data_IF_472396817752
#
_entry.id   IF_472396817752
#
_cell.length_a   1.000
_cell.length_b   1.000
_cell.length_c   1.000
_cell.angle_alpha   90.00
_cell.angle_beta   90.00
_cell.angle_gamma   90.00
#
_symmetry.space_group_name_H-M   'P 1'
#
loop_
_entity.id
_entity.type
_entity.pdbx_description
1 polymer ?
#
# COMPACT_ATOMS: atom_id res chain seq x y z
N UNK A 1 5.74 -0.52 28.36
CA UNK A 1 6.93 -0.19 28.02
C UNK A 1 6.07 0.45 26.22
N UNK A 2 6.31 1.35 26.29
CA UNK A 2 5.47 1.99 25.23
C UNK A 2 6.68 2.13 24.47
N UNK A 3 7.19 1.22 23.29
CA UNK A 3 8.23 1.03 21.89
C UNK A 3 7.95 2.48 21.07
N UNK A 4 9.45 2.68 21.04
CA UNK A 4 9.36 4.53 19.90
C UNK A 4 9.30 3.58 18.50
N UNK A 5 9.31 4.87 17.56
CA UNK A 5 9.80 4.39 16.26
C UNK A 5 10.99 4.25 15.90
N UNK A 6 11.08 3.48 15.11
CA UNK A 6 12.69 3.55 14.58
C UNK A 6 13.30 4.38 13.78
N UNK A 7 12.56 5.10 12.82
CA UNK A 7 13.25 6.73 12.22
C UNK A 7 12.04 7.27 12.48
N UNK A 8 12.08 8.56 13.05
CA UNK A 8 10.77 9.67 12.98
C UNK A 8 11.71 10.87 12.13
N UNK A 9 10.60 11.31 10.56
CA UNK A 9 11.27 12.09 9.97
C UNK A 9 10.05 13.12 10.49
N UNK A 10 10.09 14.30 10.74
CA UNK A 10 9.58 15.17 10.93
C UNK A 10 9.68 16.74 9.97
N UNK A 11 8.91 17.43 9.68
CA UNK A 11 9.75 18.90 8.60
C UNK A 11 10.92 18.60 8.04
N UNK A 12 11.30 16.98 7.37
CA UNK A 12 12.27 17.13 7.17
C UNK A 12 12.35 16.36 4.84
N UNK A 13 12.13 17.45 4.30
CA UNK A 13 12.39 17.31 3.39
C UNK A 13 13.51 16.34 2.76
N UNK A 14 13.24 15.79 1.88
CA UNK A 14 14.77 15.13 0.99
C UNK A 14 15.42 14.30 1.84
N UNK A 15 14.67 13.66 2.35
CA UNK A 15 15.20 12.44 3.91
C UNK A 15 14.76 11.28 3.20
N UNK A 16 16.58 10.39 3.13
CA UNK A 16 16.47 9.01 2.25
C UNK A 16 16.67 8.31 3.89
N UNK A 17 15.88 6.97 3.87
CA UNK A 17 16.24 6.02 4.83
C UNK A 17 16.24 4.53 3.77
N UNK A 18 17.37 4.21 3.59
CA UNK A 18 17.61 3.15 2.76
C UNK A 18 18.56 1.62 3.15
N UNK A 19 18.05 0.87 2.77
CA UNK A 19 18.78 -0.27 3.25
C UNK A 19 19.04 -0.90 4.93
N UNK A 20 18.06 -0.58 5.90
CA UNK A 20 17.78 -0.62 7.08
C UNK A 20 17.33 -1.88 7.27
N UNK A 21 17.30 -2.37 8.58
CA UNK A 21 16.93 -3.52 8.83
C UNK A 21 16.54 -2.82 10.22
N UNK A 22 14.64 -3.03 10.03
CA UNK A 22 14.22 -1.80 11.34
C UNK A 22 13.05 -3.20 11.64
N UNK A 23 13.03 -3.13 13.46
CA UNK A 23 12.48 -4.34 14.20
C UNK A 23 11.69 -4.06 15.25
N UNK A 24 11.14 -4.59 16.15
CA UNK A 24 10.85 -4.24 17.53
C UNK A 24 11.00 -2.86 18.09
N UNK A 25 9.76 -1.83 17.58
CA UNK A 25 9.50 -0.74 17.21
C UNK A 25 7.91 -0.27 17.35
N UNK A 26 7.49 0.51 17.22
CA UNK A 26 6.22 1.22 17.31
C UNK A 26 5.91 0.80 15.76
N UNK A 27 6.54 2.23 14.89
CA UNK A 27 6.53 2.13 13.83
C UNK A 27 7.98 2.09 12.77
N UNK A 28 8.08 1.44 11.64
CA UNK A 28 9.44 1.40 11.14
C UNK A 28 10.33 2.33 11.15
N UNK A 29 9.10 3.52 10.15
CA UNK A 29 9.72 4.62 9.35
C UNK A 29 8.06 5.25 9.94
N UNK A 30 8.26 6.41 10.85
CA UNK A 30 7.31 7.37 11.04
C UNK A 30 7.63 8.80 10.19
N UNK A 31 7.37 9.36 9.06
CA UNK A 31 7.05 10.36 8.50
C UNK A 31 5.79 11.43 8.49
N UNK A 32 6.00 12.57 8.58
CA UNK A 32 4.70 13.38 8.74
C UNK A 32 5.68 14.77 8.46
N UNK A 33 4.79 15.83 7.42
CA UNK A 33 4.65 16.97 7.42
C UNK A 33 6.17 17.44 6.58
N UNK A 34 6.80 15.81 5.33
CA UNK A 34 8.23 15.77 4.85
C UNK A 34 8.01 15.33 3.56
N UNK A 35 8.32 16.00 2.53
CA UNK A 35 8.13 15.63 0.90
C UNK A 35 9.69 15.57 0.18
N UNK A 36 9.33 14.92 -0.86
CA UNK A 36 10.39 14.87 -1.70
C UNK A 36 11.44 13.61 -0.71
N UNK A 37 10.59 12.21 0.02
CA UNK A 37 11.53 11.65 0.51
C UNK A 37 12.33 10.40 -0.07
N UNK A 38 12.80 9.50 0.29
CA UNK A 38 12.98 7.84 -0.12
C UNK A 38 13.20 7.15 0.59
N UNK A 39 12.38 6.07 0.92
CA UNK A 39 12.49 5.08 2.02
C UNK A 39 12.38 3.81 1.11
N UNK A 40 13.55 2.96 0.73
CA UNK A 40 13.66 2.53 -0.05
C UNK A 40 14.65 1.19 0.38
N UNK A 41 14.40 -0.53 0.38
CA UNK A 41 15.15 -1.42 0.47
C UNK A 41 15.30 -1.79 1.78
N UNK A 42 14.58 -0.64 2.77
CA UNK A 42 14.81 -1.39 4.14
C UNK A 42 13.65 -2.86 4.26
N UNK A 43 13.71 -3.46 5.31
CA UNK A 43 13.72 -4.72 5.81
C UNK A 43 12.89 -4.42 7.53
N UNK A 44 11.56 -4.87 7.53
CA UNK A 44 10.85 -4.42 8.76
C UNK A 44 10.12 -5.75 9.30
N UNK A 45 10.32 -5.84 10.61
CA UNK A 45 9.47 -7.18 11.29
C UNK A 45 9.55 -6.26 12.75
N UNK A 46 8.34 -7.29 13.03
CA UNK A 46 7.64 -7.01 14.94
C UNK A 46 7.56 -5.39 15.13
N UNK A 47 6.48 -4.89 14.39
CA UNK A 47 6.56 -3.09 14.05
C UNK A 47 4.94 -3.19 14.01
N UNK A 48 4.13 -2.50 14.58
CA UNK A 48 3.04 -1.57 14.58
C UNK A 48 2.40 -1.69 12.81
N UNK A 49 3.34 -0.62 12.25
CA UNK A 49 3.76 -0.46 10.63
C UNK A 49 4.59 -0.24 10.54
N UNK A 50 5.08 -0.83 9.38
CA UNK A 50 6.32 -0.98 8.43
C UNK A 50 6.94 0.18 8.24
N UNK A 51 6.08 1.19 7.36
CA UNK A 51 5.64 2.74 6.99
C UNK A 51 4.59 3.36 7.25
N UNK A 52 4.95 4.46 7.66
CA UNK A 52 3.70 5.25 8.25
C UNK A 52 3.98 6.53 7.69
N UNK A 53 2.70 6.90 6.63
CA UNK A 53 3.10 8.71 6.15
C UNK A 53 1.80 9.47 6.78
N UNK A 54 2.27 10.65 7.15
CA UNK A 54 1.53 11.49 7.51
C UNK A 54 1.95 13.05 6.75
N UNK A 55 1.27 13.56 5.60
CA UNK A 55 1.73 14.75 4.91
C UNK A 55 2.78 14.53 4.42
N UNK A 56 3.27 13.40 3.82
CA UNK A 56 4.24 13.39 3.21
C UNK A 56 4.48 13.01 1.37
N UNK A 57 4.06 14.62 1.10
CA UNK A 57 3.86 14.43 -0.71
C UNK A 57 5.31 13.77 -1.36
N UNK A 58 5.18 14.00 -2.92
CA UNK A 58 6.03 13.78 -3.52
C UNK A 58 6.78 12.80 -2.98
N UNK A 59 6.59 11.81 -2.67
CA UNK A 59 7.48 10.92 -1.89
C UNK A 59 7.59 9.55 -2.52
N UNK A 60 8.64 8.46 -2.52
CA UNK A 60 8.98 7.37 -2.75
C UNK A 60 9.22 5.99 -1.54
N UNK A 61 7.75 5.13 -1.78
CA UNK A 61 8.56 4.08 -0.80
C UNK A 61 8.72 2.88 -1.54
N UNK A 62 9.67 2.34 -2.23
CA UNK A 62 10.30 1.23 -3.21
C UNK A 62 11.09 0.58 -2.55
N UNK A 63 10.81 -1.15 -3.13
CA UNK A 63 12.16 -2.46 -2.94
C UNK A 63 12.19 -2.46 -1.34
N UNK A 64 10.97 -2.56 -0.71
CA UNK A 64 11.01 -2.30 1.05
C UNK A 64 9.72 -3.98 1.27
N UNK A 65 10.40 -4.38 2.24
CA UNK A 65 10.12 -5.79 2.77
C UNK A 65 9.35 -5.88 3.85
N UNK A 66 8.33 -5.84 4.09
CA UNK A 66 7.43 -5.60 5.83
C UNK A 66 7.26 -7.45 5.90
N UNK A 67 6.96 -7.90 7.04
CA UNK A 67 7.30 -9.66 7.52
C UNK A 67 6.23 -9.57 8.70
N UNK A 68 5.26 -9.86 8.42
CA UNK A 68 5.16 -10.08 10.13
C UNK A 68 4.25 -8.78 11.07
N UNK A 69 4.29 -7.92 10.62
CA UNK A 69 4.07 -6.63 11.23
C UNK A 69 2.22 -6.29 11.62
N UNK A 70 1.97 -5.84 12.06
CA UNK A 70 0.41 -5.68 12.03
C UNK A 70 -0.22 -5.08 10.67
N UNK A 71 0.50 -3.95 10.10
CA UNK A 71 0.21 -3.34 9.12
C UNK A 71 1.45 -2.82 8.35
N UNK A 72 1.48 -3.38 6.90
CA UNK A 72 2.93 -2.99 6.02
C UNK A 72 2.67 -1.54 5.66
N UNK A 73 2.72 -0.88 4.47
CA UNK A 73 2.64 0.42 4.33
C UNK A 73 1.32 1.35 4.53
N UNK A 74 1.49 1.90 5.59
CA UNK A 74 0.07 2.78 6.03
C UNK A 74 0.47 4.32 5.18
N UNK A 75 -0.11 5.02 4.16
CA UNK A 75 -0.08 6.41 2.97
C UNK A 75 -1.26 7.06 3.90
N UNK A 76 -1.13 8.49 4.50
CA UNK A 76 -2.65 8.82 4.63
C UNK A 76 -2.10 10.39 4.82
N UNK A 77 -2.85 10.96 4.18
CA UNK A 77 -2.93 12.49 4.07
C UNK A 77 -1.64 12.94 2.82
N UNK A 78 -1.27 12.44 1.60
CA UNK A 78 -0.78 12.38 0.79
C UNK A 78 -0.90 12.15 -0.73
N UNK A 79 -0.52 13.09 -1.49
CA UNK A 79 0.16 13.14 -2.52
C UNK A 79 1.07 12.82 -3.62
N UNK A 80 0.72 12.35 -5.03
CA UNK A 80 2.07 12.51 -5.65
C UNK A 80 2.85 11.35 -4.69
N UNK A 81 2.67 9.62 -4.66
CA UNK A 81 3.65 9.04 -4.21
C UNK A 81 3.74 7.62 -5.77
N UNK A 82 4.83 7.08 -5.02
CA UNK A 82 5.16 6.14 -6.02
C UNK A 82 5.76 5.46 -4.87
N UNK A 83 5.13 4.12 -5.44
CA UNK A 83 4.55 3.10 -4.31
C UNK A 83 4.97 1.85 -4.82
N UNK A 84 6.00 1.23 -5.40
CA UNK A 84 6.64 0.15 -5.90
C UNK A 84 7.61 -1.00 -5.71
N UNK A 85 7.58 -1.84 -5.90
CA UNK A 85 8.71 -3.55 -5.78
C UNK A 85 8.29 -3.50 -4.06
N UNK A 86 7.59 -3.07 -3.50
CA UNK A 86 7.14 -3.61 -2.15
C UNK A 86 6.35 -5.14 -1.56
N UNK A 87 7.06 -5.58 -0.80
CA UNK A 87 6.68 -6.69 -0.15
C UNK A 87 6.40 -6.66 0.98
N UNK A 88 4.78 -7.51 1.39
CA UNK A 88 4.27 -7.53 2.65
C UNK A 88 4.13 -8.71 2.76
N UNK A 89 4.28 -9.66 3.80
CA UNK A 89 3.92 -10.74 4.39
C UNK A 89 3.44 -10.89 5.59
N UNK A 90 2.04 -11.55 6.05
CA UNK A 90 2.15 -11.51 7.06
C UNK A 90 1.43 -10.28 7.92
N UNK A 91 0.67 -9.38 6.84
CA UNK A 91 0.05 -8.35 7.61
C UNK A 91 -1.22 -8.73 8.87
N UNK A 92 -1.25 -8.07 9.48
CA UNK A 92 -2.46 -9.15 10.77
C UNK A 92 -3.86 -8.14 10.00
N UNK A 93 -3.58 -6.74 9.74
CA UNK A 93 -4.75 -6.12 8.79
C UNK A 93 -4.49 -5.82 7.38
N UNK A 94 -4.06 -4.57 7.25
CA UNK A 94 -3.63 -4.27 5.84
C UNK A 94 -2.25 -4.33 5.21
N UNK A 95 -2.14 -4.83 4.19
CA UNK A 95 -0.75 -4.92 3.46
C UNK A 95 -0.39 -3.84 3.13
N UNK A 96 -1.39 -3.14 2.28
CA UNK A 96 -0.98 -1.35 1.84
C UNK A 96 -2.36 -0.73 2.25
N UNK A 97 -2.15 0.32 3.02
CA UNK A 97 -3.46 1.40 3.72
C UNK A 97 -3.31 2.48 2.69
N UNK A 98 -4.22 3.03 1.98
CA UNK A 98 -4.29 4.17 1.19
C UNK A 98 -5.79 4.94 2.49
N UNK A 99 -5.18 6.33 2.68
CA UNK A 99 -6.22 7.22 3.71
C UNK A 99 -6.09 8.27 2.92
N UNK A 100 -6.79 9.12 2.35
CA UNK A 100 -6.63 10.00 1.65
C UNK A 100 -5.53 10.48 0.93
N UNK A 101 -5.23 9.01 -0.10
CA UNK A 101 -3.82 9.52 -1.26
C UNK A 101 -4.42 9.48 -1.86
N UNK A 102 -3.93 10.77 -2.70
CA UNK A 102 -4.12 11.35 -3.95
C UNK A 102 -3.06 11.17 -5.51
N UNK A 103 -3.60 11.33 -6.58
CA UNK A 103 -2.54 11.29 -7.82
C UNK A 103 -1.36 10.53 -7.53
N UNK A 104 -1.20 9.27 -7.18
CA UNK A 104 -0.20 8.54 -6.99
C UNK A 104 -0.15 7.13 -7.62
N UNK A 105 0.72 6.84 -7.53
CA UNK A 105 1.12 5.07 -8.56
C UNK A 105 1.62 3.96 -7.38
N UNK A 106 0.82 3.08 -7.54
CA UNK A 106 0.75 1.66 -6.53
C UNK A 106 1.16 0.77 -7.88
N UNK A 107 2.11 0.38 -7.75
CA UNK A 107 2.64 -0.41 -8.92
C UNK A 107 3.97 -1.76 -8.59
N UNK A 108 3.82 -2.89 -9.07
CA UNK A 108 4.60 -4.45 -8.96
C UNK A 108 5.13 -4.21 -7.19
N UNK A 109 4.10 -4.29 -6.89
CA UNK A 109 4.24 -4.65 -5.05
C UNK A 109 3.68 -6.22 -4.80
N UNK A 110 4.18 -6.65 -4.51
CA UNK A 110 3.74 -8.27 -3.68
C UNK A 110 3.14 -8.42 -2.15
N UNK A 111 1.20 -8.25 -2.03
CA UNK A 111 1.08 -8.43 -0.57
C UNK A 111 0.72 -10.00 -0.76
N UNK A 112 0.83 -10.67 0.55
CA UNK A 112 0.43 -12.42 0.74
C UNK A 112 0.57 -12.48 1.89
N UNK A 113 -0.57 -12.99 2.74
CA UNK A 113 -1.66 -13.19 3.66
C UNK A 113 -1.87 -11.65 4.33
N UNK A 114 -2.80 -11.12 4.54
CA UNK A 114 -2.74 -10.06 5.01
C UNK A 114 -4.62 -10.38 5.50
N UNK A 115 -5.07 -9.03 6.19
CA UNK A 115 -6.44 -9.47 6.50
C UNK A 115 -7.08 -8.70 5.50
N UNK A 116 -6.50 -7.59 4.81
CA UNK A 116 -6.85 -7.10 3.16
C UNK A 116 -5.47 -6.87 3.07
N UNK A 117 -5.34 -7.01 1.21
CA UNK A 117 -4.16 -6.76 0.60
C UNK A 117 -3.93 -5.51 0.62
N UNK A 118 -5.17 -4.65 0.20
CA UNK A 118 -4.90 -3.27 0.14
C UNK A 118 -6.95 -2.63 0.69
N UNK A 119 -6.24 -1.87 1.47
CA UNK A 119 -7.25 -0.96 2.02
C UNK A 119 -7.39 0.69 1.70
N UNK A 120 -8.12 1.01 1.30
CA UNK A 120 -7.90 2.47 0.64
C UNK A 120 -9.62 3.18 0.60
N UNK A 121 -9.53 4.32 1.42
CA UNK A 121 -10.51 5.45 2.02
C UNK A 121 -9.96 6.42 1.20
N UNK A 122 -11.38 7.38 0.71
CA UNK A 122 -10.82 8.28 -0.02
C UNK A 122 -9.56 8.85 -1.12
N UNK A 123 -9.02 7.56 -1.59
CA UNK A 123 -7.94 7.48 -2.72
C UNK A 123 -8.32 7.32 -3.88
N UNK A 124 -8.08 8.64 -4.59
CA UNK A 124 -8.60 9.63 -5.38
C UNK A 124 -7.52 9.44 -6.77
N UNK A 125 -7.63 9.07 -8.09
CA UNK A 125 -6.62 9.67 -9.87
C UNK A 125 -5.90 9.13 -9.12
N UNK A 126 -5.32 7.83 -8.66
CA UNK A 126 -4.62 7.02 -8.32
C UNK A 126 -4.26 5.93 -9.46
N UNK A 127 -3.45 5.39 -9.61
CA UNK A 127 -3.11 4.27 -10.40
C UNK A 127 -2.58 3.20 -9.64
N UNK A 128 -3.35 1.71 -9.56
CA UNK A 128 -2.91 0.65 -9.12
C UNK A 128 -2.74 -0.47 -10.10
N UNK A 129 -1.51 -0.60 -10.75
CA UNK A 129 -1.34 -1.42 -11.59
C UNK A 129 -0.43 -2.69 -11.30
N UNK A 130 0.00 -3.56 -12.28
CA UNK A 130 0.64 -4.82 -12.04
C UNK A 130 1.46 -5.08 -10.79
N UNK A 131 0.30 -5.22 -9.76
CA UNK A 131 0.35 -5.94 -8.34
C UNK A 131 -0.02 -7.03 -8.74
N UNK A 132 0.38 -7.43 -7.63
CA UNK A 132 0.34 -9.22 -6.86
C UNK A 132 -0.38 -9.00 -5.49
N UNK A 133 -1.93 -9.34 -5.83
CA UNK A 133 -2.47 -9.69 -4.22
C UNK A 133 -2.83 -11.18 -4.35
N UNK A 134 -2.36 -11.94 -2.63
CA UNK A 134 -2.53 -12.90 -2.91
C UNK A 134 -2.95 -13.69 -1.82
N UNK A 135 -3.84 -14.51 -1.35
CA UNK A 135 -4.11 -15.32 -0.01
C UNK A 135 -4.74 -14.38 1.27
N UNK A 136 -5.33 -12.89 1.24
CA UNK A 136 -5.82 -11.99 1.90
C UNK A 136 -7.23 -12.71 1.78
N UNK A 137 -7.68 -12.53 2.97
CA UNK A 137 -9.45 -12.36 3.36
C UNK A 137 -9.86 -11.93 2.38
N UNK A 138 -9.33 -9.96 2.14
CA UNK A 138 -10.35 -9.37 0.93
C UNK A 138 -8.93 -8.90 0.18
N UNK A 139 -8.59 -9.16 -1.23
CA UNK A 139 -7.74 -8.96 -1.91
C UNK A 139 -7.45 -7.13 -1.81
N UNK A 140 -8.98 -6.52 -2.42
CA UNK A 140 -9.28 -5.27 -2.60
C UNK A 140 -10.34 -4.34 -1.97
N UNK A 141 -10.30 -3.59 -0.45
CA UNK A 141 -11.60 -3.06 -0.64
C UNK A 141 -11.46 -1.31 -0.37
N UNK A 142 -12.52 -1.01 -1.12
CA UNK A 142 -12.61 0.32 -1.21
C UNK A 142 -13.74 1.01 -0.63
N UNK A 143 -13.55 1.74 0.17
CA UNK A 143 -15.08 2.86 0.76
C UNK A 143 -14.22 4.14 0.68
N UNK A 144 -15.62 4.88 1.12
CA UNK A 144 -15.85 6.60 0.95
C UNK A 144 -15.39 6.61 -0.92
N UNK A 145 -15.33 8.02 -1.00
CA UNK A 145 -15.02 8.62 -2.15
C UNK A 145 -13.68 7.79 -2.97
N UNK A 146 -13.57 7.39 -4.09
CA UNK A 146 -12.94 7.03 -4.90
C UNK A 146 -13.50 7.19 -6.43
N UNK A 147 -12.83 8.34 -7.02
CA UNK A 147 -13.04 8.99 -8.33
C UNK A 147 -11.61 8.98 -9.30
N UNK A 148 -12.03 8.64 -10.10
CA UNK A 148 -10.65 8.48 -10.94
C UNK A 148 -9.65 8.08 -10.73
N UNK A 149 -9.72 6.79 -10.16
CA UNK A 149 -8.71 5.79 -9.44
C UNK A 149 -9.04 4.24 -10.85
N UNK A 150 -8.00 4.00 -11.31
CA UNK A 150 -7.77 2.66 -12.18
C UNK A 150 -7.12 1.77 -11.77
N UNK A 151 -7.64 0.60 -11.95
CA UNK A 151 -6.71 -0.72 -11.37
C UNK A 151 -6.65 -1.57 -13.08
N UNK A 152 -5.46 -1.85 -13.07
CA UNK A 152 -5.20 -2.83 -14.31
C UNK A 152 -4.07 -3.52 -14.09
N UNK A 153 -3.54 -4.89 -14.66
CA UNK A 153 -2.69 -5.42 -14.68
C UNK A 153 -2.40 -6.07 -13.60
N UNK A 154 -3.12 -6.01 -12.40
CA UNK A 154 -3.39 -6.81 -11.25
C UNK A 154 -3.40 -8.28 -11.31
N UNK A 155 -2.89 -8.90 -10.49
CA UNK A 155 -3.53 -10.76 -10.27
C UNK A 155 -3.63 -10.68 -8.97
N UNK A 156 -5.12 -10.97 -8.66
CA UNK A 156 -6.06 -11.46 -7.82
C UNK A 156 -5.70 -12.78 -7.65
N UNK A 157 -5.09 -13.56 -6.69
CA UNK A 157 -4.97 -15.16 -6.21
C UNK A 157 -5.57 -15.39 -5.12
N UNK A 158 -6.44 -16.45 -5.10
CA UNK A 158 -6.57 -17.24 -3.99
C UNK A 158 -7.32 -16.45 -2.68
N UNK A 159 -7.72 -14.94 -2.64
CA UNK A 159 -8.49 -14.12 -1.83
C UNK A 159 -9.78 -14.82 -1.64
N UNK A 160 -10.61 -14.91 -0.56
CA UNK A 160 -11.43 -14.93 0.14
C UNK A 160 -12.73 -14.27 -0.44
N UNK A 161 -12.35 -12.94 -0.60
CA UNK A 161 -13.09 -11.80 -1.45
C UNK A 161 -12.45 -11.09 -2.19
N UNK A 162 -12.15 -11.18 -3.44
CA UNK A 162 -11.42 -10.61 -4.88
C UNK A 162 -11.03 -8.87 -4.34
N UNK A 163 -12.76 -8.77 -4.39
CA UNK A 163 -13.01 -7.22 -4.34
C UNK A 163 -14.22 -6.90 -3.27
N UNK A 164 -14.15 -5.74 -2.25
CA UNK A 164 -14.93 -5.07 -1.65
C UNK A 164 -14.92 -3.67 -2.07
N UNK A 165 -16.24 -3.44 -2.34
CA UNK A 165 -16.28 -2.41 -2.91
C UNK A 165 -17.67 -1.24 -2.33
N UNK A 166 -17.29 -0.09 -1.64
CA UNK A 166 -18.77 0.37 -1.09
C UNK A 166 -18.57 1.86 -1.51
N UNK A 167 -19.18 1.88 -2.94
CA UNK A 167 -19.14 3.84 -3.37
C UNK A 167 -20.52 3.37 -4.19
N UNK A 168 -20.71 5.11 -4.56
CA UNK A 168 -21.43 5.01 -5.34
C UNK A 168 -21.01 5.67 -6.71
N UNK A 169 -20.01 5.23 -7.08
CA UNK A 169 -19.13 6.34 -8.42
C UNK A 169 -18.56 4.49 -9.04
N UNK A 170 -18.22 4.62 -9.99
CA UNK A 170 -17.91 3.42 -11.09
C UNK A 170 -15.97 3.89 -10.84
N UNK A 171 -15.44 2.70 -10.64
CA UNK A 171 -13.99 2.64 -10.51
C UNK A 171 -13.72 2.17 -12.15
N UNK A 172 -12.61 2.09 -12.14
CA UNK A 172 -11.97 2.18 -14.11
C UNK A 172 -11.11 0.56 -13.61
N UNK A 173 -11.15 -0.42 -14.20
CA UNK A 173 -11.11 -2.04 -13.84
C UNK A 173 -9.90 -2.56 -15.18
N UNK A 174 -9.75 -1.17 -16.05
CA UNK A 174 -8.70 -1.62 -16.95
C UNK A 174 -8.27 -0.04 -17.73
N UNK A 175 -6.76 0.06 -18.34
CA UNK A 175 -6.86 0.91 -19.02
C UNK A 175 -6.38 0.32 -20.47
N UNK A 176 -6.38 1.20 -21.66
CA UNK A 176 -5.89 0.71 -22.93
C UNK A 176 -6.17 -0.77 -22.91
N UNK A 177 -7.25 -1.30 -22.94
CA UNK A 177 -7.36 -2.74 -22.99
C UNK A 177 -6.82 -3.71 -22.33
N UNK A 178 -5.86 -3.22 -21.20
CA UNK A 178 -5.60 -4.45 -20.28
C UNK A 178 -6.00 -4.32 -18.77
N UNK A 179 -6.74 -5.76 -18.70
CA UNK A 179 -7.38 -5.97 -17.34
C UNK A 179 -6.45 -6.72 -16.34
N UNK A 180 -7.38 -6.67 -15.31
CA UNK A 180 -6.97 -7.49 -14.01
C UNK A 180 -7.11 -9.08 -14.20
N UNK A 181 -6.15 -9.88 -13.43
CA UNK A 181 -6.47 -11.27 -13.45
C UNK A 181 -7.20 -11.35 -12.16
N UNK A 182 -8.22 -12.41 -12.66
CA UNK A 182 -8.92 -13.10 -11.00
C UNK A 182 -8.88 -14.93 -10.92
N UNK A 183 -8.21 -15.05 -10.18
CA UNK A 183 -8.28 -17.24 -9.58
C UNK A 183 -9.78 -17.56 -9.72
N UNK A 184 -10.59 -17.04 -9.75
CA UNK A 184 -12.11 -17.75 -9.42
C UNK A 184 -12.80 -17.48 -10.13
N UNK A 185 -12.20 -16.68 -11.65
CA UNK A 185 -12.76 -16.28 -12.66
C UNK A 185 -12.21 -17.52 -14.06
N UNK A 186 -13.90 -18.34 -14.41
CA UNK A 186 -13.45 -19.37 -14.67
C UNK A 186 -13.87 -19.06 -16.08
N UNK A 187 -14.01 -18.36 -16.37
CA UNK A 187 -14.84 -17.47 -17.73
C UNK A 187 -13.61 -17.05 -18.91
N UNK A 188 -13.34 -17.82 -19.71
CA UNK A 188 -12.58 -17.34 -20.67
C UNK A 188 -13.65 -16.77 -21.95
N UNK A 189 -13.11 -15.84 -21.92
CA UNK A 189 -13.76 -14.52 -23.23
C UNK A 189 -12.75 -14.17 -24.39
#
# INVERSE_FOLDING_TARGET
NERGNGVTVWNAPGAQVVDNDISKGRDGIFSNTSTHNTYKGNRFSDLRFAVHYMYTNDSEVSNNISVGNNMGYVLMFSERLKVYGNIAVGSRDQGIMLNYVNYSEIHDNVINKAGKCVFAYNANYDKIFANHFENCQIGIHFTAAIEGTTLYENSFINNESQVKYVSTRFLDWGEGGRGNYWSDNSAFD
#
